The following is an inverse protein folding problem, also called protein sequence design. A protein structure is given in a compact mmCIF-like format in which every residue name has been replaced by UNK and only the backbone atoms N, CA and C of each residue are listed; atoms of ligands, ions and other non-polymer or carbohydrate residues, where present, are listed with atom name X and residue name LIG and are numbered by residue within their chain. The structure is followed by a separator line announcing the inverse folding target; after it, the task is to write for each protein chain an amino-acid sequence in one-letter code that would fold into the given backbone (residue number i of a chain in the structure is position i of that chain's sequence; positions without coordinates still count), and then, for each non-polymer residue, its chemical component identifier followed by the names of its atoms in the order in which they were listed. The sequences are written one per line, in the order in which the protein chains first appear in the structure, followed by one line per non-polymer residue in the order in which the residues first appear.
data_IF_441405007984
#
_entry.id   IF_441405007984
#
_cell.length_a   1.000
_cell.length_b   1.000
_cell.length_c   1.000
_cell.angle_alpha   90.00
_cell.angle_beta   90.00
_cell.angle_gamma   90.00
#
_symmetry.space_group_name_H-M   'P 1'
#
loop_
_entity.id
_entity.type
_entity.pdbx_description
1 polymer ?
#
# COMPACT_ATOMS: atom_id res chain seq x y z
N UNK A 1 -19.66 -9.42 10.20
CA UNK A 1 -19.96 -8.83 8.69
C UNK A 1 -18.63 -8.88 7.79
N UNK A 2 -18.74 -10.20 6.75
CA UNK A 2 -17.43 -10.49 5.67
C UNK A 2 -17.34 -8.91 5.18
N UNK A 3 -16.02 -8.09 5.45
CA UNK A 3 -15.68 -7.21 4.58
C UNK A 3 -16.02 -8.05 2.74
N UNK A 4 -16.49 -7.14 2.59
CA UNK A 4 -16.18 -7.15 0.74
C UNK A 4 -15.17 -6.46 -0.01
N UNK A 5 -14.32 -5.51 0.93
CA UNK A 5 -13.39 -4.91 0.55
C UNK A 5 -12.00 -4.98 1.28
N UNK A 6 -11.05 -4.41 1.10
CA UNK A 6 -9.84 -4.71 1.50
C UNK A 6 -9.25 -3.23 1.68
N UNK A 7 -9.36 -2.29 2.72
CA UNK A 7 -8.47 -1.42 2.34
C UNK A 7 -7.31 -0.76 3.82
N UNK A 8 -6.56 -0.63 2.30
CA UNK A 8 -4.98 -0.32 3.40
C UNK A 8 -4.47 1.11 3.53
N UNK A 9 -3.46 1.48 4.68
CA UNK A 9 -3.35 2.37 4.29
C UNK A 9 -1.68 2.52 4.99
N UNK A 10 -1.10 3.36 4.01
CA UNK A 10 0.27 3.05 4.83
C UNK A 10 1.26 4.29 5.00
N UNK A 11 2.02 4.53 5.46
CA UNK A 11 3.18 5.65 5.36
C UNK A 11 4.45 5.61 4.81
N UNK A 12 5.10 6.21 4.60
CA UNK A 12 6.97 6.22 4.19
C UNK A 12 7.32 7.30 3.74
N UNK A 13 9.05 6.63 4.45
CA UNK A 13 10.09 8.17 4.14
C UNK A 13 11.02 7.46 2.85
N UNK A 14 11.02 6.83 2.37
CA UNK A 14 11.17 5.92 0.92
C UNK A 14 11.26 6.85 0.14
N UNK A 15 11.85 7.16 -0.68
CA UNK A 15 11.72 7.87 -1.99
C UNK A 15 10.88 7.56 -2.94
N UNK A 16 9.81 8.26 -3.67
CA UNK A 16 9.05 7.50 -4.21
C UNK A 16 8.43 6.71 -5.42
N UNK A 17 9.79 6.95 -6.04
CA UNK A 17 10.10 6.09 -6.90
C UNK A 17 10.27 4.68 -6.67
N UNK A 18 10.92 4.76 -6.31
CA UNK A 18 11.90 3.52 -5.32
C UNK A 18 10.49 2.46 -4.47
N UNK A 19 9.60 3.26 -3.68
CA UNK A 19 8.55 2.84 -3.03
C UNK A 19 7.43 2.04 -4.08
N UNK A 20 6.64 3.36 -5.02
CA UNK A 20 6.19 2.46 -5.61
C UNK A 20 6.58 1.47 -6.59
N UNK A 21 7.68 1.24 -7.06
CA UNK A 21 8.05 -0.06 -7.61
C UNK A 21 8.09 -1.76 -6.41
N UNK A 22 8.84 -1.45 -5.52
CA UNK A 22 8.80 -2.32 -4.52
C UNK A 22 7.15 -2.86 -3.95
N UNK A 23 6.05 -1.63 -4.26
CA UNK A 23 4.69 -2.41 -3.64
C UNK A 23 4.19 -2.62 -5.04
N UNK A 24 4.66 -2.18 -6.17
CA UNK A 24 4.07 -3.09 -7.39
C UNK A 24 4.46 -4.36 -7.23
N UNK A 25 5.62 -4.32 -7.19
CA UNK A 25 6.44 -5.70 -6.87
C UNK A 25 5.91 -6.65 -6.10
N UNK A 26 5.56 -5.74 -4.55
CA UNK A 26 4.72 -7.04 -3.43
C UNK A 26 3.51 -7.59 -4.13
N UNK A 27 2.35 -6.48 -4.16
CA UNK A 27 1.66 -7.09 -4.89
C UNK A 27 1.61 -7.84 -6.29
N UNK A 28 2.20 -8.23 -6.99
CA UNK A 28 2.44 -9.09 -7.90
C UNK A 28 2.71 -10.23 -7.32
N UNK A 29 3.62 -10.25 -6.37
CA UNK A 29 4.50 -11.16 -5.59
C UNK A 29 3.19 -12.03 -4.81
N UNK A 30 2.33 -11.50 -4.38
CA UNK A 30 1.01 -11.71 -3.78
C UNK A 30 0.14 -12.47 -4.10
N UNK A 31 0.29 -12.44 -6.06
CA UNK A 31 -1.06 -12.58 -6.66
C UNK A 31 -2.12 -11.82 -6.65
N UNK A 32 -1.96 -10.52 -6.07
CA UNK A 32 -3.27 -9.51 -6.34
C UNK A 32 -2.37 -8.56 -7.99
N UNK A 33 -3.78 -8.65 -8.63
CA UNK A 33 -3.75 -7.69 -9.87
C UNK A 33 -4.24 -6.11 -10.16
N UNK A 34 -3.25 -4.98 -9.98
CA UNK A 34 -3.36 -3.97 -10.19
C UNK A 34 -4.11 -3.06 -10.95
N UNK A 35 -5.32 -2.75 -11.14
CA UNK A 35 -6.63 -2.60 -11.49
C UNK A 35 -6.40 -1.01 -12.19
N UNK A 36 -5.75 -0.19 -11.32
CA UNK A 36 -5.92 1.25 -11.68
C UNK A 36 -4.72 2.07 -10.25
N UNK A 37 -4.60 3.17 -10.47
CA UNK A 37 -3.97 3.99 -9.65
C UNK A 37 -3.69 5.23 -10.00
N UNK A 38 -3.67 5.87 -8.56
CA UNK A 38 -4.01 7.95 -8.73
C UNK A 38 -3.16 8.16 -8.23
N UNK A 39 -2.40 9.22 -8.48
CA UNK A 39 -1.48 10.10 -8.22
C UNK A 39 -1.84 11.41 -7.21
N UNK A 40 -2.11 11.72 -6.32
CA UNK A 40 -2.50 12.71 -5.28
C UNK A 40 -1.46 13.73 -5.17
N UNK A 41 -0.51 14.79 -6.25
CA UNK A 41 0.38 15.33 -6.41
C UNK A 41 1.75 14.59 -5.82
N UNK A 42 2.59 15.04 -4.84
CA UNK A 42 3.45 14.09 -4.77
C UNK A 42 3.43 13.61 -3.13
N UNK A 43 2.30 13.90 -2.70
CA UNK A 43 2.01 13.39 -1.35
C UNK A 43 1.62 11.77 -1.29
N UNK A 44 0.84 11.64 -1.76
CA UNK A 44 -0.10 10.37 -2.16
C UNK A 44 -0.21 10.03 -3.44
N UNK A 45 -0.50 8.80 -3.20
CA UNK A 45 -0.52 7.40 -3.82
C UNK A 45 -1.65 6.24 -3.48
N UNK A 46 -3.13 6.11 -4.01
CA UNK A 46 -3.61 4.98 -3.51
C UNK A 46 -3.48 4.47 -5.32
N UNK A 47 -3.36 2.74 -5.18
CA UNK A 47 -3.66 1.64 -5.73
C UNK A 47 -5.03 0.98 -5.32
N UNK A 48 -5.29 0.79 -6.87
CA UNK A 48 -6.41 0.05 -6.34
C UNK A 48 -6.31 -1.57 -7.21
N UNK A 49 -6.83 -2.35 -6.31
CA UNK A 49 -6.47 -3.65 -6.88
C UNK A 49 -7.67 -4.76 -6.72
N UNK A 50 -7.03 -6.59 -6.96
CA UNK A 50 -7.86 -7.47 -6.57
C UNK A 50 -7.28 -8.68 -6.44
N UNK A 51 -7.43 -9.22 -5.18
CA UNK A 51 -6.68 -9.92 -4.98
C UNK A 51 -7.36 -11.62 -4.61
N UNK A 52 -7.31 -12.73 -4.72
CA UNK A 52 -7.67 -13.71 -4.69
C UNK A 52 -7.98 -14.18 -3.07
N UNK A 53 -8.43 -14.86 -2.80
CA UNK A 53 -8.70 -14.78 -1.30
C UNK A 53 -8.38 -15.69 -0.57
N UNK A 54 -7.46 -16.88 -1.54
CA UNK A 54 -6.94 -18.04 -1.83
C UNK A 54 -5.54 -17.56 -1.07
N UNK A 55 -5.22 -16.30 -1.95
CA UNK A 55 -3.51 -15.94 -1.78
C UNK A 55 -3.48 -14.85 -0.63
N UNK A 56 -4.82 -13.99 0.12
CA UNK A 56 -4.62 -12.61 0.61
C UNK A 56 -3.70 -13.01 1.75
N UNK A 57 -3.68 -14.26 2.04
CA UNK A 57 -2.57 -14.42 3.69
C UNK A 57 -0.95 -14.23 2.97
N UNK A 58 -1.29 -14.07 1.39
CA UNK A 58 0.41 -13.65 1.13
C UNK A 58 0.83 -12.16 0.98
N UNK A 59 -0.40 -11.47 1.14
CA UNK A 59 -0.62 -9.96 1.00
C UNK A 59 0.43 -9.06 2.34
N UNK A 60 -0.25 -9.26 2.98
CA UNK A 60 0.30 -9.17 4.19
C UNK A 60 2.37 -8.99 5.03
N UNK A 61 2.80 -10.11 4.64
CA UNK A 61 3.75 -10.23 4.00
C UNK A 61 4.62 -9.65 3.33
N UNK A 62 4.12 -9.98 2.12
CA UNK A 62 4.69 -9.21 0.78
C UNK A 62 4.88 -7.40 1.09
N UNK A 63 3.37 -7.14 1.80
CA UNK A 63 3.82 -5.36 1.75
C UNK A 63 4.66 -5.14 2.73
N UNK A 64 4.72 -6.03 3.99
CA UNK A 64 5.74 -5.85 5.11
C UNK A 64 7.38 -5.28 4.72
N UNK A 65 8.07 -6.50 3.22
CA UNK A 65 8.97 -6.71 2.51
C UNK A 65 9.17 -5.18 1.98
N UNK A 66 8.36 -4.52 1.31
CA UNK A 66 8.43 -2.93 1.14
C UNK A 66 9.05 -2.53 2.03
N UNK A 67 9.03 -2.54 2.89
CA UNK A 67 9.38 -1.02 4.35
C UNK A 67 8.34 0.07 4.50
N UNK A 68 7.03 -0.47 3.91
CA UNK A 68 6.07 0.33 3.82
C UNK A 68 5.61 0.25 5.18
N UNK A 69 5.18 1.35 6.35
CA UNK A 69 4.76 1.04 7.31
C UNK A 69 3.23 0.97 7.10
N UNK A 70 2.38 0.34 7.20
CA UNK A 70 0.87 0.26 7.50
C UNK A 70 0.30 0.83 8.91
N UNK A 71 -1.03 1.61 8.39
CA UNK A 71 -1.84 1.85 9.52
C UNK A 71 -1.63 1.05 10.47
N UNK A 72 -2.20 1.39 11.95
CA UNK A 72 -2.49 0.10 12.98
C UNK A 72 -3.87 -0.70 12.54
N UNK A 73 -4.88 0.15 12.63
CA UNK A 73 -5.76 -0.83 12.19
C UNK A 73 -5.73 -1.54 10.39
N UNK A 74 -5.43 -1.43 9.35
CA UNK A 74 -4.65 -1.97 8.63
C UNK A 74 -3.81 -3.13 8.66
N UNK A 75 -3.05 -3.12 9.61
CA UNK A 75 -2.51 -4.20 10.16
C UNK A 75 -3.76 -5.06 10.88
N UNK A 76 -4.15 -4.94 11.74
CA UNK A 76 -5.48 -5.13 12.38
C UNK A 76 -6.50 -6.10 11.35
N UNK A 77 -6.67 -5.67 10.45
CA UNK A 77 -7.70 -5.96 9.10
C UNK A 77 -7.03 -7.43 8.59
N UNK A 78 -5.75 -7.10 8.16
CA UNK A 78 -4.49 -7.85 7.39
C UNK A 78 -4.82 -9.45 8.62
N UNK A 79 -4.86 -9.35 9.58
CA UNK A 79 -4.54 -10.15 11.05
C UNK A 79 -5.86 -10.71 11.26
N UNK A 80 -7.31 -10.06 11.06
CA UNK A 80 -8.12 -10.74 11.10
C UNK A 80 -8.92 -11.80 9.64
N UNK A 81 -8.19 -10.95 8.43
CA UNK A 81 -8.22 -12.23 7.61
C UNK A 81 -7.87 -13.49 7.20
N UNK A 82 -6.16 -13.14 7.76
CA UNK A 82 -5.53 -14.30 8.34
C UNK A 82 -6.28 -15.49 9.12
N UNK A 83 -6.96 -14.93 10.17
CA UNK A 83 -7.44 -15.91 11.50
C UNK A 83 -8.61 -16.47 10.72
N UNK A 84 -9.75 -15.62 9.47
CA UNK A 84 -10.54 -16.00 9.18
C UNK A 84 -10.51 -17.07 7.55
N UNK A 85 -9.41 -17.02 7.49
CA UNK A 85 -8.83 -18.09 6.15
C UNK A 85 -8.66 -18.98 7.12
N UNK A 86 -7.46 -19.09 8.10
CA UNK A 86 -7.54 -20.54 8.84
C UNK A 86 -8.64 -20.88 9.38
N UNK A 87 -9.55 -20.82 9.65
CA UNK A 87 -11.10 -20.93 9.95
C UNK A 87 -11.87 -21.58 9.62
N UNK A 88 -12.45 -21.20 7.66
CA UNK A 88 -12.70 -21.87 6.76
C UNK A 88 -12.67 -22.48 5.68
N UNK A 89 -11.26 -22.98 6.01
CA UNK A 89 -10.99 -24.37 4.95
C UNK A 89 -10.82 -24.09 3.60
N UNK A 90 -11.24 -24.45 2.69
CA UNK A 90 -11.25 -24.11 1.40
C UNK A 90 -11.85 -22.96 0.95
N UNK A 91 -11.33 -21.91 1.26
CA UNK A 91 -12.22 -20.62 0.46
C UNK A 91 -12.20 -20.47 -1.15
N UNK A 92 -13.48 -20.12 -1.25
CA UNK A 92 -13.83 -19.84 -2.64
C UNK A 92 -13.36 -19.37 -3.60
N UNK A 93 -12.78 -19.33 -4.96
CA UNK A 93 -11.67 -18.72 -5.46
C UNK A 93 -12.44 -17.25 -5.99
N UNK A 94 -12.61 -16.57 -5.46
CA UNK A 94 -13.13 -14.98 -5.48
C UNK A 94 -12.28 -13.96 -5.09
N UNK A 95 -12.39 -13.11 -6.31
CA UNK A 95 -11.32 -11.61 -5.90
C UNK A 95 -12.05 -11.07 -5.21
N UNK A 96 -11.22 -10.39 -4.14
CA UNK A 96 -11.54 -9.56 -3.42
C UNK A 96 -10.99 -8.25 -3.51
N UNK A 97 -11.77 -7.17 -4.17
CA UNK A 97 -11.66 -5.83 -4.41
C UNK A 97 -10.66 -5.05 -3.35
N UNK A 98 -9.87 -4.30 -3.29
CA UNK A 98 -9.14 -3.40 -2.20
C UNK A 98 -8.39 -2.25 -2.76
N UNK A 99 -8.05 -0.92 -1.81
CA UNK A 99 -7.25 -0.45 -2.02
C UNK A 99 -6.15 0.06 -1.19
N UNK A 100 -5.03 0.29 -1.37
CA UNK A 100 -3.71 0.67 -0.75
C UNK A 100 -3.45 2.16 -1.36
N UNK A 101 -3.85 3.27 -0.27
CA UNK A 101 -3.35 4.23 -0.27
C UNK A 101 -1.59 4.24 0.70
N UNK A 102 -0.60 5.27 0.27
CA UNK A 102 0.49 5.59 0.77
C UNK A 102 0.74 7.06 0.33
N UNK A 103 1.28 7.64 2.14
CA UNK A 103 1.18 9.11 2.42
C UNK A 103 3.01 8.86 2.02
N UNK A 104 3.30 9.57 1.38
CA UNK A 104 4.88 9.37 1.18
C UNK A 104 5.56 10.95 2.02
N UNK A 105 5.85 10.87 3.12
CA UNK A 105 6.24 11.70 4.27
C UNK A 105 7.56 12.73 3.37
N UNK A 106 7.47 13.64 2.66
CA UNK A 106 8.61 15.03 2.18
C UNK A 106 9.62 14.89 3.69
N UNK A 107 11.03 14.43 3.65
CA UNK A 107 11.89 15.33 4.31
C UNK A 107 13.04 15.78 3.97
N UNK A 108 12.46 16.17 2.46
CA UNK A 108 13.57 17.20 2.06
C UNK A 108 13.89 18.60 2.83
N UNK A 109 15.15 18.71 3.22
CA UNK A 109 15.28 19.94 4.25
C UNK A 109 15.16 21.38 2.87
N UNK A 110 14.42 22.14 3.27
CA UNK A 110 14.13 23.64 2.77
C UNK A 110 15.03 23.68 1.56
N UNK A 111 15.27 23.82 0.60
CA UNK A 111 16.30 24.29 -0.91
C UNK A 111 16.85 25.79 -0.18
N UNK A 112 17.43 26.19 0.85
CA UNK A 112 18.09 27.11 0.40
C UNK A 112 18.12 27.90 -0.42
N UNK A 113 17.36 28.87 -1.32
CA UNK A 113 17.50 29.34 -2.28
C UNK A 113 18.67 31.10 -2.19
N UNK A 114 19.65 30.86 -2.20
CA UNK A 114 20.24 31.80 -1.94
C UNK A 114 19.77 32.97 -3.03
N UNK A 115 19.21 34.21 -2.23
CA UNK A 115 18.23 35.32 -3.04
C UNK A 115 19.41 36.17 -3.70
N UNK A 116 19.84 36.32 -5.13
CA UNK A 116 20.44 36.68 -5.31
C UNK A 116 20.34 38.38 -4.86
N UNK A 117 21.19 39.22 -4.34
CA UNK A 117 21.48 40.32 -4.16
C UNK A 117 21.14 41.53 -5.41
N UNK A 118 19.87 42.23 -5.68
CA UNK A 118 19.21 42.96 -6.41
C UNK A 118 19.99 44.36 -5.86
N UNK A 119 20.99 44.91 -7.09
CA UNK A 119 21.34 46.25 -6.57
C UNK A 119 20.58 47.35 -7.03
N UNK A 120 19.70 48.03 -6.27
CA UNK A 120 18.90 49.30 -6.67
C UNK A 120 19.49 50.69 -5.88
#
# INVERSE_FOLDING_TARGET
MNPKFLQLNGMTTVERHTMIERVKAALAASGAYILNFHMFSNASLVLEFEIPLDQLTRLGPAIHTTGLRLEQRSQELLDEWDQQTAARGAVESRDLPGTLQITFIHNEPDLIIEVPMVPG
#
